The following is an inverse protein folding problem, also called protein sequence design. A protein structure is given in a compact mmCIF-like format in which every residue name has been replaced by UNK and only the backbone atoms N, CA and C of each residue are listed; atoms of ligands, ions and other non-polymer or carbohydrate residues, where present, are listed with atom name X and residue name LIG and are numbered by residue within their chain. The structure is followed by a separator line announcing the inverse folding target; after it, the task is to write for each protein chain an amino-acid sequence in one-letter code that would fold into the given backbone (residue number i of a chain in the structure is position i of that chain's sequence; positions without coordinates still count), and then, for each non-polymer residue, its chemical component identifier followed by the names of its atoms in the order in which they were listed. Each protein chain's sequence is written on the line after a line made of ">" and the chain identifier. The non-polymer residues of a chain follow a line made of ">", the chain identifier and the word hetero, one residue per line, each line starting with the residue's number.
data_IF_021231778271
#
_entry.id   IF_021231778271
#
_cell.length_a   1.000
_cell.length_b   1.000
_cell.length_c   1.000
_cell.angle_alpha   90.00
_cell.angle_beta   90.00
_cell.angle_gamma   90.00
#
_symmetry.space_group_name_H-M   'P 1'
#
loop_
_entity.id
_entity.type
_entity.pdbx_description
1 polymer ?
#
# COMPACT_ATOMS: atom_id res chain seq x y z
N UNK A 1 9.04 -6.49 -4.92
CA UNK A 1 9.60 -4.83 -4.86
C UNK A 1 10.10 -4.77 -5.66
N UNK A 2 10.54 -3.57 -6.51
CA UNK A 2 11.89 -2.54 -7.05
C UNK A 2 12.95 -2.07 -6.23
N UNK A 3 12.58 -1.45 -6.30
CA UNK A 3 13.12 0.08 -5.54
C UNK A 3 13.33 0.19 -4.11
N UNK A 4 12.53 -0.42 -3.74
CA UNK A 4 12.49 -0.80 -1.91
C UNK A 4 12.26 0.45 -1.10
N UNK A 5 12.57 1.69 -1.87
CA UNK A 5 12.44 3.26 -1.03
C UNK A 5 11.34 3.98 -1.72
N UNK A 6 10.61 3.52 -2.48
CA UNK A 6 8.95 4.11 -2.58
C UNK A 6 8.99 5.06 -3.98
N UNK A 7 10.16 4.88 -4.76
CA UNK A 7 9.73 6.11 -5.65
C UNK A 7 9.52 4.96 -7.07
N UNK A 8 9.37 4.19 -7.40
CA UNK A 8 9.32 2.96 -8.28
C UNK A 8 7.42 3.04 -8.66
N UNK A 9 6.55 2.79 -7.11
CA UNK A 9 5.34 2.69 -6.75
C UNK A 9 4.81 0.62 -7.31
N UNK A 10 5.66 0.29 -7.97
CA UNK A 10 5.75 -1.02 -8.24
C UNK A 10 5.45 -2.18 -6.84
N UNK A 11 5.01 -1.50 -5.77
CA UNK A 11 4.71 -2.23 -4.60
C UNK A 11 3.24 -1.75 -4.19
N UNK A 12 2.60 -1.22 -4.64
CA UNK A 12 1.13 -0.48 -4.19
C UNK A 12 0.16 -1.23 -4.47
N UNK A 13 -0.48 -1.26 -3.04
CA UNK A 13 -1.90 -2.12 -3.01
C UNK A 13 -3.04 -1.14 -2.19
N UNK A 14 -3.93 -1.44 -3.28
CA UNK A 14 -5.39 -0.92 -2.78
C UNK A 14 -5.57 -1.25 -1.01
N UNK A 15 -6.22 0.01 -0.15
CA UNK A 15 -6.54 -0.29 0.84
C UNK A 15 -7.66 0.90 1.03
N UNK A 16 -8.93 -0.18 1.57
CA UNK A 16 -9.78 0.60 2.03
C UNK A 16 -9.73 1.90 2.97
N UNK A 17 -10.18 2.80 3.24
CA UNK A 17 -10.23 4.11 4.08
C UNK A 17 -12.00 4.66 4.37
N UNK A 18 -11.60 5.32 5.64
CA UNK A 18 -12.87 6.44 5.36
C UNK A 18 -13.42 7.07 4.71
N UNK A 19 -12.62 7.03 3.64
CA UNK A 19 -12.88 7.98 2.79
C UNK A 19 -13.10 7.80 1.47
N UNK A 20 -12.52 6.24 1.48
CA UNK A 20 -13.01 5.59 -0.25
C UNK A 20 -11.36 5.08 -0.04
N UNK A 21 -11.05 4.20 -1.14
CA UNK A 21 -9.98 3.45 -1.63
C UNK A 21 -8.52 4.46 -1.64
N UNK A 22 -7.64 3.64 -1.25
CA UNK A 22 -6.17 4.45 -1.72
C UNK A 22 -5.25 3.69 -1.91
N UNK A 23 -4.07 4.00 -2.83
CA UNK A 23 -3.42 3.30 -3.40
C UNK A 23 -2.20 3.55 -1.91
N UNK A 24 -1.55 2.36 -1.20
CA UNK A 24 -0.18 2.51 -0.20
C UNK A 24 0.79 2.09 -0.88
N UNK A 25 1.94 2.03 -0.68
CA UNK A 25 3.26 1.87 -1.42
C UNK A 25 3.37 0.46 0.16
N UNK A 26 3.62 -0.89 -0.42
CA UNK A 26 4.76 -1.68 0.63
C UNK A 26 5.36 -1.20 1.43
N UNK A 27 6.21 -0.54 -0.03
CA UNK A 27 8.03 -0.66 1.69
C UNK A 27 7.85 0.75 2.06
N UNK A 28 6.95 1.68 2.01
CA UNK A 28 7.39 2.73 3.36
C UNK A 28 6.30 2.86 3.65
N UNK A 29 4.91 2.71 3.24
CA UNK A 29 3.50 2.96 4.00
C UNK A 29 2.95 1.88 4.62
N UNK A 30 3.92 0.52 4.29
CA UNK A 30 3.51 -1.27 4.86
C UNK A 30 4.46 -1.36 6.19
N UNK A 31 4.90 -2.26 5.89
CA UNK A 31 4.55 -3.93 5.28
C UNK A 31 3.51 -4.46 6.21
N UNK A 32 3.12 -3.81 7.01
CA UNK A 32 1.87 -4.68 7.81
C UNK A 32 0.45 -3.51 7.65
N UNK A 33 -0.18 -4.00 6.91
CA UNK A 33 -1.62 -3.90 6.87
C UNK A 33 -2.88 -4.63 7.47
N UNK A 34 -4.21 -3.90 7.85
CA UNK A 34 -4.90 -4.37 8.01
C UNK A 34 -5.54 -5.73 7.22
N UNK A 35 -5.53 -6.95 7.28
CA UNK A 35 -5.80 -7.96 6.19
C UNK A 35 -8.01 -7.62 6.09
N UNK A 36 -8.31 -6.89 6.50
CA UNK A 36 -9.58 -6.91 6.34
C UNK A 36 -9.74 -5.50 5.74
N UNK A 37 -9.14 -4.52 5.17
CA UNK A 37 -8.46 -3.24 4.30
C UNK A 37 -8.23 -3.47 3.20
N UNK A 38 -7.86 -4.76 2.82
CA UNK A 38 -6.88 -4.89 1.32
C UNK A 38 -7.55 -6.06 0.45
N UNK A 39 -8.00 -5.46 -0.68
CA UNK A 39 -8.72 -6.62 -1.25
C UNK A 39 -7.83 -6.46 -2.91
#
# INVERSE_FOLDING_TARGET
>A
MACAVGGCAGCVVEVQTDTGPAMKRVCVDGPIFDATTVF
#
